data_IF_140391265315
#
_entry.id   IF_140391265315
#
_cell.length_a   1.000
_cell.length_b   1.000
_cell.length_c   1.000
_cell.angle_alpha   90.00
_cell.angle_beta   90.00
_cell.angle_gamma   90.00
#
_symmetry.space_group_name_H-M   'P 1'
#
loop_
_entity.id
_entity.type
_entity.pdbx_description
1 polymer ?
#
# COMPACT_ATOMS: atom_id res chain seq x y z
N UNK A 1 23.47 -25.29 77.73
CA UNK A 1 23.23 -24.00 77.33
C UNK A 1 22.76 -24.61 75.51
N UNK A 2 22.29 -23.54 75.37
CA UNK A 2 20.70 -23.71 74.02
C UNK A 2 21.76 -24.34 72.92
N UNK A 3 20.99 -25.11 72.02
CA UNK A 3 20.40 -25.30 70.91
C UNK A 3 21.72 -24.42 69.50
N UNK A 4 22.07 -24.42 68.42
CA UNK A 4 21.41 -24.58 67.29
C UNK A 4 22.11 -25.47 66.72
N UNK A 5 21.24 -26.46 65.74
CA UNK A 5 21.25 -27.37 64.55
C UNK A 5 20.78 -26.35 63.61
N UNK A 6 21.53 -26.26 62.48
CA UNK A 6 20.78 -25.41 61.64
C UNK A 6 20.63 -26.02 60.41
N UNK A 7 18.88 -26.35 60.35
CA UNK A 7 18.61 -27.09 58.96
C UNK A 7 18.56 -26.44 57.83
N UNK A 8 19.61 -26.84 56.95
CA UNK A 8 19.30 -25.91 55.72
C UNK A 8 18.31 -26.72 54.84
N UNK A 9 17.17 -25.40 54.83
CA UNK A 9 16.16 -25.79 53.93
C UNK A 9 16.46 -25.95 52.36
N UNK A 10 16.16 -27.14 51.83
CA UNK A 10 16.48 -27.35 50.41
C UNK A 10 15.08 -26.56 49.97
N UNK A 11 15.29 -25.41 48.93
CA UNK A 11 14.18 -25.06 48.39
C UNK A 11 14.17 -25.85 46.98
N UNK A 12 12.89 -26.42 47.03
CA UNK A 12 12.86 -26.73 45.37
C UNK A 12 12.84 -25.45 44.52
N UNK A 13 14.12 -25.51 43.80
CA UNK A 13 14.25 -24.97 42.51
C UNK A 13 12.83 -25.24 41.35
N UNK A 14 11.60 -24.42 41.77
CA UNK A 14 11.04 -24.57 40.47
C UNK A 14 11.41 -24.10 39.20
N UNK A 15 12.42 -25.20 38.23
CA UNK A 15 12.83 -24.87 37.21
C UNK A 15 11.92 -24.60 36.00
N UNK A 16 11.68 -23.29 35.76
CA UNK A 16 10.64 -22.42 34.37
C UNK A 16 11.64 -23.12 33.46
N UNK A 17 10.80 -24.23 32.57
CA UNK A 17 10.78 -24.04 31.45
C UNK A 17 10.79 -23.49 30.27
N UNK A 18 12.15 -23.06 29.84
CA UNK A 18 12.70 -21.50 29.07
C UNK A 18 11.75 -22.00 27.88
N UNK A 19 10.70 -21.35 27.18
CA UNK A 19 10.34 -21.29 25.37
C UNK A 19 9.76 -19.96 25.41
N UNK A 20 10.06 -20.30 24.08
CA UNK A 20 9.77 -18.74 23.10
C UNK A 20 8.66 -18.84 22.21
N UNK A 21 8.27 -17.68 22.27
CA UNK A 21 7.07 -17.19 21.16
C UNK A 21 7.36 -16.60 19.96
N UNK A 22 6.93 -17.52 18.95
CA UNK A 22 7.21 -16.95 17.56
C UNK A 22 5.73 -17.21 16.70
N UNK A 23 5.36 -15.44 16.39
CA UNK A 23 4.32 -15.85 15.87
C UNK A 23 3.63 -14.44 14.69
N UNK A 24 3.29 -14.88 13.62
CA UNK A 24 2.37 -14.46 12.40
C UNK A 24 1.43 -14.11 12.36
N UNK A 25 0.18 -13.20 11.60
CA UNK A 25 -0.71 -12.40 11.44
C UNK A 25 -0.92 -12.26 10.37
N UNK A 26 -2.22 -12.06 9.98
CA UNK A 26 -2.80 -11.72 8.79
C UNK A 26 -4.12 -12.16 8.62
N UNK A 27 -4.73 -12.48 7.05
CA UNK A 27 -6.22 -12.84 6.22
C UNK A 27 -5.73 -14.39 5.91
N UNK A 28 -6.80 -15.39 6.39
CA UNK A 28 -6.86 -16.11 4.93
C UNK A 28 -7.05 -16.25 3.89
N UNK A 29 -6.33 -16.70 2.82
CA UNK A 29 -6.42 -16.42 1.51
C UNK A 29 -6.20 -17.67 0.87
N UNK A 30 -7.70 -19.21 1.73
CA UNK A 30 -6.97 -20.13 0.93
C UNK A 30 -5.73 -20.67 0.95
N UNK A 31 -4.59 -20.41 1.48
CA UNK A 31 -3.10 -20.83 1.31
C UNK A 31 -2.37 -21.10 2.53
N UNK A 32 -2.04 -22.47 3.00
CA UNK A 32 -1.31 -22.75 3.81
C UNK A 32 0.09 -22.46 4.46
N UNK A 33 0.72 -22.08 6.02
CA UNK A 33 2.11 -22.02 6.26
C UNK A 33 2.85 -22.46 6.27
N UNK A 34 3.83 -22.56 5.80
CA UNK A 34 5.09 -23.97 5.65
C UNK A 34 5.89 -23.06 6.79
N UNK A 35 6.38 -24.61 7.65
CA UNK A 35 7.47 -23.84 8.94
C UNK A 35 8.65 -24.61 8.86
N UNK A 36 9.64 -24.20 8.80
CA UNK A 36 11.04 -24.40 8.82
C UNK A 36 11.30 -24.93 10.60
N UNK A 37 11.26 -25.92 11.08
CA UNK A 37 11.30 -26.37 12.31
C UNK A 37 12.90 -27.42 12.52
N UNK A 38 14.04 -26.56 13.12
CA UNK A 38 15.33 -27.05 13.27
C UNK A 38 15.56 -27.86 14.80
N UNK A 39 16.35 -28.81 13.94
CA UNK A 39 16.53 -29.87 15.52
C UNK A 39 17.10 -29.11 16.80
N UNK A 40 16.94 -29.72 17.85
CA UNK A 40 17.59 -29.36 19.16
C UNK A 40 19.07 -29.36 18.98
N UNK A 41 19.64 -28.38 19.63
CA UNK A 41 20.70 -28.40 19.85
C UNK A 41 21.41 -29.73 20.61
N UNK A 42 20.84 -30.61 21.53
CA UNK A 42 21.40 -32.21 21.64
C UNK A 42 20.95 -32.92 20.75
N UNK A 43 20.63 -32.56 19.44
CA UNK A 43 20.34 -33.76 18.56
C UNK A 43 19.26 -34.47 18.25
N UNK A 44 18.34 -34.67 19.58
CA UNK A 44 16.91 -35.06 19.64
C UNK A 44 15.53 -34.16 20.02
N UNK A 45 15.38 -34.95 18.66
CA UNK A 45 13.71 -34.14 17.95
C UNK A 45 13.99 -33.08 17.85
N UNK A 46 12.59 -31.77 17.70
CA UNK A 46 12.94 -30.81 17.00
C UNK A 46 12.48 -29.29 17.80
N UNK A 47 12.58 -28.34 17.34
CA UNK A 47 12.55 -26.97 18.25
C UNK A 47 10.80 -26.81 18.33
N UNK A 48 10.26 -26.46 17.78
CA UNK A 48 8.87 -26.61 18.06
C UNK A 48 8.11 -27.25 18.83
N UNK A 49 7.62 -27.13 19.76
CA UNK A 49 6.87 -27.54 21.03
C UNK A 49 5.38 -27.36 20.97
N UNK A 50 4.66 -26.64 20.17
CA UNK A 50 3.10 -26.38 20.01
C UNK A 50 2.99 -25.20 18.74
N UNK A 51 2.05 -25.45 17.94
CA UNK A 51 1.41 -24.35 17.03
C UNK A 51 -0.25 -23.95 17.48
N UNK A 52 -0.47 -23.07 17.77
CA UNK A 52 -1.71 -22.48 17.24
C UNK A 52 -2.49 -21.63 17.06
N UNK A 53 -3.22 -21.33 16.07
CA UNK A 53 -4.00 -20.97 15.26
C UNK A 53 -5.34 -20.64 15.82
N UNK A 54 -5.13 -18.95 15.74
CA UNK A 54 -6.32 -18.03 16.75
C UNK A 54 -6.48 -18.77 17.94
N UNK A 55 -5.81 -19.71 18.40
CA UNK A 55 -5.65 -19.75 20.12
C UNK A 55 -6.10 -21.51 19.97
N UNK A 56 -6.62 -21.94 18.51
CA UNK A 56 -6.56 -23.61 18.86
C UNK A 56 -5.40 -24.20 18.49
N UNK A 57 -5.28 -25.48 19.13
CA UNK A 57 -4.04 -26.15 18.59
C UNK A 57 -3.84 -27.19 17.63
N UNK A 58 -2.97 -26.93 16.66
CA UNK A 58 -2.72 -27.45 15.56
C UNK A 58 -2.84 -29.15 15.78
N UNK A 59 -3.97 -29.73 15.22
CA UNK A 59 -4.18 -31.24 15.26
C UNK A 59 -3.64 -32.00 14.71
N UNK A 60 -2.10 -31.60 14.02
CA UNK A 60 -1.20 -32.34 13.11
C UNK A 60 -0.18 -32.33 14.09
N UNK A 61 1.06 -33.38 13.23
CA UNK A 61 2.41 -33.67 13.36
C UNK A 61 3.49 -33.06 13.30
N UNK A 62 4.12 -32.15 14.47
CA UNK A 62 5.13 -31.25 13.69
C UNK A 62 6.69 -31.83 14.15
N UNK A 63 6.65 -33.08 14.12
CA UNK A 63 8.25 -33.82 14.70
C UNK A 63 8.84 -34.20 13.18
N UNK A 64 9.18 -32.75 12.13
CA UNK A 64 9.89 -32.75 11.32
C UNK A 64 10.47 -31.50 11.27
N UNK A 65 11.42 -31.44 10.23
CA UNK A 65 12.45 -30.35 10.18
C UNK A 65 11.58 -29.10 8.74
N UNK A 66 10.73 -29.67 8.14
CA UNK A 66 9.78 -28.64 7.75
C UNK A 66 8.36 -29.45 8.03
N UNK A 67 7.26 -28.24 8.28
CA UNK A 67 6.17 -29.12 8.02
C UNK A 67 4.95 -27.85 7.75
N UNK A 68 3.86 -28.20 7.44
CA UNK A 68 2.76 -27.66 7.23
C UNK A 68 1.34 -27.37 8.17
N UNK A 69 1.23 -25.86 8.34
CA UNK A 69 0.29 -25.43 9.17
C UNK A 69 -0.99 -25.32 8.18
N UNK A 70 -1.86 -26.76 8.34
CA UNK A 70 -2.87 -27.14 7.16
C UNK A 70 -4.06 -26.06 8.23
N UNK A 71 -4.28 -25.04 7.57
CA UNK A 71 -5.28 -24.36 7.76
C UNK A 71 -6.66 -24.94 7.59
N UNK A 72 -6.99 -25.70 6.68
CA UNK A 72 -8.11 -26.49 6.28
C UNK A 72 -8.76 -27.74 7.90
N UNK A 73 -8.02 -27.57 8.56
CA UNK A 73 -7.95 -28.22 10.09
C UNK A 73 -8.63 -27.43 11.04
N UNK A 74 -8.57 -26.15 10.91
CA UNK A 74 -9.48 -25.13 11.39
C UNK A 74 -11.01 -24.57 10.51
N UNK A 75 -11.90 -23.96 11.05
CA UNK A 75 -13.21 -23.21 10.20
C UNK A 75 -12.81 -22.42 9.77
N UNK A 76 -12.13 -21.82 8.98
CA UNK A 76 -12.15 -21.30 8.49
C UNK A 76 -12.31 -20.70 7.12
N UNK A 77 -12.52 -19.31 6.87
CA UNK A 77 -13.23 -18.93 5.53
C UNK A 77 -12.01 -17.93 5.39
N UNK A 78 -12.04 -17.83 3.37
CA UNK A 78 -11.53 -16.91 3.11
C UNK A 78 -11.60 -15.66 3.30
N UNK A 79 -10.24 -14.66 4.14
CA UNK A 79 -11.35 -13.35 4.59
C UNK A 79 -11.00 -13.19 6.17
N UNK A 80 -10.96 -14.40 6.71
CA UNK A 80 -11.03 -14.55 7.99
C UNK A 80 -9.70 -14.21 8.73
N UNK A 81 -9.47 -13.46 9.74
CA UNK A 81 -8.38 -12.83 10.39
C UNK A 81 -7.59 -14.14 11.25
N UNK A 82 -6.21 -14.54 10.71
CA UNK A 82 -5.18 -15.55 11.53
C UNK A 82 -3.96 -15.30 11.99
N UNK A 83 -4.32 -15.74 13.18
CA UNK A 83 -3.14 -15.14 13.96
C UNK A 83 -2.44 -16.63 14.47
N UNK A 84 -1.34 -16.95 14.24
CA UNK A 84 -0.58 -17.96 14.34
C UNK A 84 0.55 -17.83 15.56
N UNK A 85 0.64 -18.77 16.01
CA UNK A 85 1.85 -18.56 17.56
C UNK A 85 2.31 -19.94 17.74
N UNK A 86 3.89 -20.04 17.46
CA UNK A 86 4.79 -21.30 17.48
C UNK A 86 5.19 -20.96 19.20
N UNK A 87 4.91 -21.80 19.44
CA UNK A 87 5.61 -22.31 21.13
C UNK A 87 7.16 -22.62 20.77
N UNK A 88 8.34 -22.48 21.32
CA UNK A 88 9.11 -23.55 20.64
C UNK A 88 10.88 -23.70 21.76
N UNK A 89 11.26 -24.27 22.02
CA UNK A 89 12.51 -24.48 23.08
C UNK A 89 13.46 -23.18 23.15
N UNK A 90 14.29 -23.01 24.61
CA UNK A 90 14.90 -22.17 23.82
C UNK A 90 16.39 -22.75 23.20
N UNK A 91 16.86 -21.45 22.86
CA UNK A 91 18.39 -21.60 21.96
C UNK A 91 18.21 -22.31 20.41
N UNK A 92 17.66 -22.60 19.84
CA UNK A 92 16.52 -22.60 18.68
C UNK A 92 15.47 -21.75 17.85
N UNK A 93 15.31 -21.56 16.73
CA UNK A 93 14.46 -20.83 16.34
C UNK A 93 13.71 -20.98 14.65
N UNK A 94 12.29 -21.60 15.12
CA UNK A 94 12.14 -21.73 13.93
C UNK A 94 11.39 -20.70 13.04
N UNK A 95 11.45 -21.02 12.04
CA UNK A 95 11.04 -19.68 10.95
C UNK A 95 9.99 -20.17 10.05
N UNK A 96 8.84 -18.87 9.82
CA UNK A 96 7.72 -18.94 8.51
C UNK A 96 8.33 -18.82 7.58
N UNK A 97 8.23 -19.70 6.54
CA UNK A 97 8.57 -20.64 5.10
C UNK A 97 8.22 -19.00 3.86
N UNK A 98 6.32 -18.64 4.46
CA UNK A 98 5.74 -17.98 3.37
C UNK A 98 5.19 -17.35 4.45
N UNK A 99 5.35 -16.26 5.49
CA UNK A 99 4.06 -15.57 6.13
C UNK A 99 3.26 -14.34 5.20
N UNK A 100 4.29 -14.15 4.06
CA UNK A 100 3.41 -13.29 3.06
C UNK A 100 1.91 -13.62 2.29
N UNK A 101 1.83 -15.47 2.70
CA UNK A 101 0.72 -15.98 2.25
C UNK A 101 -0.76 -15.81 3.24
N UNK A 102 -0.60 -15.13 3.94
CA UNK A 102 -1.36 -14.57 5.22
C UNK A 102 -1.78 -12.44 4.70
N UNK A 103 -0.66 -11.93 3.80
CA UNK A 103 -1.09 -10.54 3.59
C UNK A 103 -1.78 -10.09 2.61
N UNK A 104 -2.52 -9.70 3.14
CA UNK A 104 -3.89 -9.46 1.85
C UNK A 104 -3.77 -8.84 0.10
N UNK A 105 -4.37 -9.62 -1.05
CA UNK A 105 -4.42 -9.75 -2.32
C UNK A 105 -5.37 -8.49 -2.89
N UNK A 106 -4.79 -7.96 -4.27
CA UNK A 106 -6.05 -6.94 -4.77
C UNK A 106 -6.37 -8.01 -5.22
N UNK A 107 -7.96 -8.59 -4.71
CA UNK A 107 -8.95 -9.15 -5.52
C UNK A 107 -10.45 -8.33 -6.25
N UNK A 108 -10.54 -7.11 -5.74
CA UNK A 108 -11.69 -5.91 -6.19
C UNK A 108 -11.76 -6.59 -7.21
N UNK A 109 -13.46 -6.53 -7.66
CA UNK A 109 -14.17 -6.33 -8.67
C UNK A 109 -15.07 -5.02 -8.64
N UNK A 110 -14.78 -3.92 -9.71
CA UNK A 110 -15.88 -2.73 -9.93
C UNK A 110 -16.79 -3.01 -10.71
N UNK A 111 -18.06 -2.56 -9.72
CA UNK A 111 -19.17 -2.84 -9.36
C UNK A 111 -19.96 -1.63 -10.58
N UNK A 112 -19.76 -0.49 -10.17
CA UNK A 112 -19.75 0.92 -10.59
C UNK A 112 -18.59 1.62 -10.35
N UNK A 113 -18.33 2.87 -11.15
CA UNK A 113 -17.47 3.83 -10.90
C UNK A 113 -18.08 5.20 -11.79
N UNK A 114 -18.17 6.16 -11.27
CA UNK A 114 -18.24 7.36 -11.76
C UNK A 114 -18.44 8.83 -10.78
N UNK A 115 -18.56 10.33 -11.45
CA UNK A 115 -18.23 11.26 -11.18
C UNK A 115 -19.51 11.95 -10.85
N UNK A 116 -20.27 12.30 -9.63
CA UNK A 116 -21.43 12.97 -9.34
C UNK A 116 -20.95 13.97 -10.03
N UNK A 117 -22.64 14.81 -9.47
CA UNK A 117 -23.17 16.32 -10.16
C UNK A 117 -22.06 17.48 -9.18
N UNK A 118 -21.49 17.06 -8.12
CA UNK A 118 -20.80 17.14 -7.39
C UNK A 118 -19.18 17.48 -7.22
N UNK A 119 -18.65 16.78 -8.26
CA UNK A 119 -17.75 16.03 -9.27
C UNK A 119 -17.00 15.67 -8.16
N UNK A 120 -17.02 14.64 -7.65
CA UNK A 120 -17.25 13.62 -6.56
C UNK A 120 -16.80 12.35 -7.31
N UNK A 121 -15.87 11.82 -7.35
CA UNK A 121 -15.21 10.39 -7.74
C UNK A 121 -16.16 9.29 -6.73
N UNK A 122 -17.17 8.37 -7.65
CA UNK A 122 -17.47 7.33 -6.43
C UNK A 122 -17.47 6.26 -7.19
N UNK A 123 -16.83 5.20 -6.27
CA UNK A 123 -16.70 4.12 -6.76
C UNK A 123 -17.74 2.99 -6.03
N UNK A 124 -17.86 1.63 -6.45
CA UNK A 124 -18.87 0.87 -5.48
C UNK A 124 -17.40 -0.80 -5.99
N UNK A 125 -17.37 -1.53 -5.21
CA UNK A 125 -16.43 -2.41 -4.93
C UNK A 125 -17.17 -3.81 -4.43
N UNK A 126 -17.03 -5.32 -4.96
CA UNK A 126 -16.92 -6.50 -3.93
C UNK A 126 -15.74 -7.25 -4.48
N UNK A 127 -16.04 -8.41 -3.62
CA UNK A 127 -14.87 -9.55 -3.84
C UNK A 127 -13.15 -8.44 -3.03
N UNK A 128 -13.53 -7.89 -2.02
CA UNK A 128 -12.25 -7.36 -1.30
C UNK A 128 -11.47 -8.57 -0.55
N UNK A 129 -11.20 -9.83 -0.55
CA UNK A 129 -10.36 -10.69 0.27
C UNK A 129 -9.83 -10.08 1.51
N UNK A 130 -9.68 -9.04 1.03
CA UNK A 130 -8.67 -8.09 2.60
C UNK A 130 -8.48 -6.52 2.21
N UNK A 131 -7.96 -5.94 3.24
CA UNK A 131 -8.21 -4.48 3.56
C UNK A 131 -7.09 -4.10 3.43
N UNK A 132 -7.00 -3.33 1.53
CA UNK A 132 -6.05 -2.72 0.65
C UNK A 132 -6.58 -1.54 0.55
N UNK A 133 -5.68 -0.66 0.24
CA UNK A 133 -5.76 0.69 -0.04
C UNK A 133 -5.84 1.24 -1.53
N UNK A 134 -7.16 1.84 -1.92
CA UNK A 134 -7.47 2.15 -3.29
C UNK A 134 -6.76 3.46 -3.43
N UNK A 135 -5.64 3.29 -4.86
CA UNK A 135 -4.70 4.44 -5.36
C UNK A 135 -6.34 4.57 -6.02
N UNK A 136 -6.41 6.38 -5.92
CA UNK A 136 -7.25 7.39 -6.86
C UNK A 136 -5.77 7.82 -7.58
N UNK A 137 -6.25 7.28 -9.35
CA UNK A 137 -4.80 7.79 -10.42
C UNK A 137 -5.83 8.83 -11.57
N UNK A 138 -5.01 9.92 -11.55
CA UNK A 138 -5.01 10.45 -12.40
C UNK A 138 -4.49 10.69 -13.75
N UNK A 139 -4.88 10.47 -15.53
CA UNK A 139 -3.76 10.51 -15.68
C UNK A 139 -3.23 12.24 -16.53
N UNK A 140 -2.02 11.92 -16.55
CA UNK A 140 -1.54 13.33 -16.06
C UNK A 140 -0.50 13.48 -17.36
N UNK A 141 -0.33 14.39 -18.87
CA UNK A 141 0.71 14.21 -19.13
C UNK A 141 2.08 12.97 -19.55
N UNK A 142 1.03 11.95 -20.17
CA UNK A 142 1.47 10.92 -20.63
C UNK A 142 1.79 9.85 -19.12
N UNK A 143 1.41 10.26 -18.03
CA UNK A 143 1.65 9.46 -16.83
C UNK A 143 0.28 8.89 -16.19
N UNK A 144 -0.03 7.94 -15.61
CA UNK A 144 -0.73 8.31 -14.59
C UNK A 144 -0.19 8.08 -13.14
N UNK A 145 -0.30 9.60 -12.30
CA UNK A 145 -0.23 9.93 -11.20
C UNK A 145 -1.57 9.26 -10.01
N UNK A 146 -0.83 8.95 -8.95
CA UNK A 146 -1.89 8.88 -7.70
C UNK A 146 -2.11 10.53 -7.29
N UNK A 147 -3.43 10.74 -7.37
CA UNK A 147 -4.03 11.76 -6.58
C UNK A 147 -4.43 12.03 -5.09
N UNK A 148 -4.85 10.59 -4.88
CA UNK A 148 -5.34 10.33 -3.39
C UNK A 148 -5.47 8.66 -3.08
N UNK A 149 -5.65 8.72 -1.86
CA UNK A 149 -5.47 7.14 -1.49
C UNK A 149 -7.05 7.34 -0.09
N UNK A 150 -7.61 6.01 -0.78
CA UNK A 150 -9.22 5.92 0.15
C UNK A 150 -9.07 4.35 0.55
N UNK A 151 -8.75 4.06 2.11
CA UNK A 151 -8.62 2.88 2.37
C UNK A 151 -9.77 2.18 2.21
N UNK A 152 -9.53 0.95 1.74
CA UNK A 152 -10.74 -0.16 1.37
C UNK A 152 -11.01 -0.57 2.73
N UNK A 153 -12.56 -1.85 2.58
CA UNK A 153 -13.05 -1.95 3.86
C UNK A 153 -13.10 -3.23 4.01
N UNK A 154 -12.54 -3.83 2.57
CA UNK A 154 -12.38 -5.60 2.71
C UNK A 154 -13.59 -6.10 2.61
N UNK A 155 -13.18 -7.77 2.89
CA UNK A 155 -14.70 -8.32 3.11
C UNK A 155 -15.37 -8.94 1.51
N UNK A 156 -16.65 -9.46 1.99
CA UNK A 156 -17.58 -10.09 0.29
C UNK A 156 -18.38 -9.21 0.30
N UNK A 157 -18.76 -8.20 1.05
CA UNK A 157 -19.75 -7.61 0.92
C UNK A 157 -19.88 -6.29 -0.12
N UNK A 158 -20.57 -6.02 -0.91
CA UNK A 158 -20.04 -4.53 -1.57
C UNK A 158 -19.82 -3.45 -0.57
N UNK A 159 -19.18 -2.39 -1.14
CA UNK A 159 -18.37 -1.58 -0.55
C UNK A 159 -18.77 -0.20 -1.12
N UNK A 160 -19.04 1.03 -0.73
CA UNK A 160 -18.87 2.17 -1.60
C UNK A 160 -17.65 2.86 -0.86
N UNK A 161 -17.35 4.16 -2.02
CA UNK A 161 -16.02 4.74 -1.48
C UNK A 161 -16.87 5.96 -2.03
N UNK A 162 -15.58 7.66 -1.91
CA UNK A 162 -16.07 8.50 -2.61
C UNK A 162 -14.69 9.46 -2.12
N UNK A 163 -14.37 10.18 -3.06
CA UNK A 163 -13.09 10.86 -3.24
C UNK A 163 -13.62 11.85 -4.09
N UNK A 164 -12.88 13.24 -3.51
CA UNK A 164 -12.84 14.77 -4.19
C UNK A 164 -11.70 15.10 -5.05
N UNK A 165 -11.88 14.63 -6.48
CA UNK A 165 -10.69 14.84 -7.29
C UNK A 165 -10.42 16.46 -7.83
N UNK A 166 -9.18 16.60 -7.91
CA UNK A 166 -8.81 17.75 -8.46
C UNK A 166 -8.42 17.11 -9.62
N UNK A 167 -9.76 18.43 -10.22
CA UNK A 167 -10.08 18.38 -11.80
C UNK A 167 -9.01 19.35 -12.23
N UNK A 168 -8.65 19.04 -13.91
CA UNK A 168 -8.74 20.21 -14.70
C UNK A 168 -9.53 20.48 -15.87
N UNK A 169 -9.15 21.37 -16.65
CA UNK A 169 -10.33 21.76 -17.38
C UNK A 169 -10.18 20.43 -18.34
N UNK A 170 -11.22 20.70 -19.51
CA UNK A 170 -11.70 19.59 -20.51
C UNK A 170 -11.30 17.91 -20.06
N UNK A 171 -10.66 17.36 -20.76
CA UNK A 171 -11.49 15.42 -20.69
C UNK A 171 -10.09 15.47 -19.25
N UNK A 172 -10.85 14.31 -18.18
CA UNK A 172 -9.95 14.14 -16.95
C UNK A 172 -9.71 12.60 -16.93
N UNK A 173 -9.10 11.97 -17.22
CA UNK A 173 -9.20 10.68 -17.11
C UNK A 173 -8.73 9.68 -16.28
N UNK A 174 -9.46 9.10 -15.57
CA UNK A 174 -9.31 8.51 -13.80
C UNK A 174 -9.17 7.17 -14.35
N UNK A 175 -8.72 6.65 -12.75
CA UNK A 175 -8.72 4.64 -12.39
C UNK A 175 -8.92 4.55 -11.48
N UNK A 176 -9.18 3.97 -10.52
CA UNK A 176 -9.37 3.26 -9.09
C UNK A 176 -7.85 2.25 -9.34
N UNK A 177 -7.12 1.89 -8.19
CA UNK A 177 -6.26 0.87 -8.01
C UNK A 177 -5.89 0.66 -6.54
N UNK A 178 -5.73 -0.92 -6.91
CA UNK A 178 -4.70 -1.21 -5.46
C UNK A 178 -3.43 -2.21 -6.45
N UNK A 179 -2.40 -1.40 -4.80
CA UNK A 179 -1.03 -2.60 -5.20
C UNK A 179 -1.34 -3.32 -3.73
N UNK A 180 -1.06 -4.36 -4.17
CA UNK A 180 -0.93 -5.70 -3.26
C UNK A 180 0.61 -5.92 -2.81
N UNK A 181 0.75 -6.88 -1.64
CA UNK A 181 2.02 -7.35 -1.14
C UNK A 181 3.23 -7.88 -2.37
N UNK A 182 2.65 -8.17 -3.47
CA UNK A 182 3.81 -8.37 -4.31
C UNK A 182 4.28 -7.26 -4.81
N UNK A 183 3.75 -6.37 -4.76
CA UNK A 183 3.70 -5.08 -6.10
C UNK A 183 2.92 -4.75 -6.80
N UNK A 184 1.79 -6.22 -7.33
CA UNK A 184 1.21 -5.65 -8.39
C UNK A 184 0.06 -4.72 -8.14
N UNK A 185 -0.17 -3.53 -9.37
CA UNK A 185 -0.91 -3.10 -9.11
C UNK A 185 -2.35 -3.85 -10.06
N UNK A 186 -3.12 -3.51 -9.30
CA UNK A 186 -4.22 -4.08 -10.35
C UNK A 186 -5.11 -2.88 -10.52
N UNK A 187 -5.47 -2.50 -11.28
CA UNK A 187 -6.02 -1.19 -11.85
C UNK A 187 -7.75 -1.20 -12.41
N UNK A 188 -8.74 -0.67 -12.71
CA UNK A 188 -9.74 -0.72 -13.05
C UNK A 188 -9.67 -0.33 -14.42
N UNK A 189 -10.60 -0.53 -15.34
CA UNK A 189 -10.69 0.45 -16.98
C UNK A 189 -10.63 1.86 -16.16
N UNK A 190 -10.30 2.74 -17.25
CA UNK A 190 -10.37 4.25 -17.22
C UNK A 190 -11.63 5.17 -17.10
N UNK A 191 -12.18 5.75 -16.36
CA UNK A 191 -13.02 6.59 -16.78
C UNK A 191 -12.90 8.35 -17.27
N UNK A 192 -13.75 8.58 -18.39
CA UNK A 192 -13.21 9.25 -18.78
C UNK A 192 -14.55 10.77 -18.42
N UNK A 193 -14.45 12.28 -17.83
CA UNK A 193 -15.07 13.00 -17.26
C UNK A 193 -14.48 14.21 -17.99
N UNK A 194 -15.11 15.04 -18.83
CA UNK A 194 -15.70 16.66 -19.17
C UNK A 194 -15.41 17.37 -18.21
N UNK A 195 -14.37 18.41 -17.61
CA UNK A 195 -14.83 18.87 -16.68
C UNK A 195 -15.44 20.64 -17.36
N UNK A 196 -16.09 21.22 -16.26
CA UNK A 196 -16.83 22.23 -16.74
C UNK A 196 -15.81 23.81 -16.17
N UNK A 197 -14.67 23.49 -15.68
CA UNK A 197 -13.78 24.42 -15.75
C UNK A 197 -13.09 24.76 -16.70
N UNK A 198 -13.05 26.38 -17.32
CA UNK A 198 -12.25 27.11 -18.06
C UNK A 198 -10.99 26.84 -18.12
N UNK A 199 -10.74 26.69 -19.70
CA UNK A 199 -9.07 26.29 -20.31
C UNK A 199 -8.50 27.02 -19.87
N UNK A 200 -7.35 26.68 -18.94
CA UNK A 200 -6.09 27.65 -19.18
C UNK A 200 -5.07 27.80 -20.51
N UNK A 201 -4.62 29.31 -20.32
CA UNK A 201 -3.54 29.26 -21.53
C UNK A 201 -1.95 30.26 -20.71
N UNK A 202 -1.30 29.35 -21.25
CA UNK A 202 0.08 30.50 -20.92
C UNK A 202 0.40 31.49 -21.70
N UNK A 203 1.07 32.75 -20.89
CA UNK A 203 2.04 33.30 -21.68
C UNK A 203 2.81 34.35 -20.60
N UNK A 204 4.11 34.83 -21.51
CA UNK A 204 4.50 35.44 -22.82
C UNK A 204 4.86 34.11 -23.67
N UNK A 205 5.03 33.91 -24.87
CA UNK A 205 5.50 32.81 -25.64
C UNK A 205 6.64 33.02 -25.80
N UNK A 206 7.14 34.34 -25.55
CA UNK A 206 8.73 35.10 -25.11
C UNK A 206 8.68 35.65 -23.72
N UNK A 207 9.92 34.49 -23.19
CA UNK A 207 9.83 35.02 -21.91
C UNK A 207 11.14 35.62 -21.06
N UNK A 208 11.26 36.78 -20.52
CA UNK A 208 12.63 37.13 -20.03
C UNK A 208 12.55 36.70 -18.79
N UNK A 209 11.44 37.20 -17.53
CA UNK A 209 11.07 36.91 -16.22
C UNK A 209 10.49 36.02 -15.51
N UNK A 210 9.10 35.69 -16.26
CA UNK A 210 7.50 35.16 -15.52
C UNK A 210 6.95 34.93 -16.69
N UNK A 211 6.27 33.19 -16.59
CA UNK A 211 5.33 33.13 -17.15
C UNK A 211 3.88 33.19 -16.32
N UNK A 212 3.15 33.64 -17.15
CA UNK A 212 1.39 33.62 -16.25
C UNK A 212 0.89 32.36 -16.61
N UNK A 213 -0.24 31.66 -16.22
CA UNK A 213 -1.03 31.06 -16.28
C UNK A 213 -2.92 32.31 -16.36
N UNK A 214 -3.45 31.90 -17.51
CA UNK A 214 -5.20 33.01 -17.08
C UNK A 214 -5.72 31.80 -17.73
N UNK A 215 -6.89 32.23 -16.89
CA UNK A 215 -8.11 31.75 -16.96
C UNK A 215 -9.28 32.99 -17.45
N UNK A 216 -10.10 32.77 -18.58
CA UNK A 216 -10.78 34.07 -18.62
C UNK A 216 -10.06 35.25 -18.28
N UNK A 217 -9.00 35.37 -19.02
CA UNK A 217 -8.20 36.99 -18.87
C UNK A 217 -7.94 37.21 -17.65
N UNK A 218 -7.80 36.19 -16.51
CA UNK A 218 -7.72 36.43 -14.64
C UNK A 218 -6.48 35.59 -14.54
N UNK A 219 -5.47 35.70 -13.83
CA UNK A 219 -4.06 34.77 -13.26
C UNK A 219 -4.99 33.28 -12.61
N UNK A 220 -4.88 32.93 -13.02
CA UNK A 220 -5.26 31.33 -12.20
C UNK A 220 -3.83 30.59 -11.93
N UNK A 221 -4.24 29.78 -10.67
CA UNK A 221 -3.12 28.86 -10.28
C UNK A 221 -3.08 27.43 -10.99
N UNK A 222 -2.27 27.16 -11.32
CA UNK A 222 -2.27 25.38 -11.89
C UNK A 222 -1.02 25.23 -11.40
N UNK A 223 -1.17 23.46 -11.91
CA UNK A 223 0.21 22.66 -11.32
C UNK A 223 1.28 22.39 -12.51
N UNK A 224 2.56 22.97 -12.51
CA UNK A 224 3.18 23.14 -13.94
C UNK A 224 4.28 22.20 -13.70
N UNK A 225 5.02 22.29 -15.05
CA UNK A 225 6.08 20.86 -14.85
C UNK A 225 7.09 22.24 -16.45
N UNK A 226 8.34 22.54 -16.02
CA UNK A 226 8.88 22.97 -16.97
C UNK A 226 10.01 21.93 -16.90
N UNK A 227 10.45 21.74 -18.57
CA UNK A 227 11.46 20.72 -19.35
C UNK A 227 12.35 21.43 -20.19
N UNK A 228 12.86 21.31 -20.17
CA UNK A 228 14.32 21.91 -21.53
C UNK A 228 14.09 20.93 -22.74
N UNK A 229 14.73 21.38 -23.85
CA UNK A 229 14.82 20.66 -24.90
C UNK A 229 15.06 19.35 -25.04
N UNK A 230 15.91 18.98 -24.34
CA UNK A 230 16.38 17.41 -23.95
C UNK A 230 15.39 16.54 -23.16
N UNK A 231 14.82 17.36 -22.51
CA UNK A 231 13.89 16.55 -21.61
C UNK A 231 14.11 16.51 -20.42
N UNK A 232 15.00 17.47 -19.68
CA UNK A 232 15.15 17.55 -18.46
C UNK A 232 14.17 18.04 -17.60
N UNK A 233 13.75 17.78 -16.44
CA UNK A 233 12.95 18.07 -15.67
C UNK A 233 13.63 19.65 -14.72
N UNK A 234 13.37 21.08 -14.92
CA UNK A 234 14.03 22.06 -14.58
C UNK A 234 12.85 22.50 -13.17
N UNK A 235 11.95 22.62 -13.63
CA UNK A 235 10.99 23.40 -12.02
C UNK A 235 9.76 22.69 -12.50
N UNK A 236 9.36 22.60 -11.04
CA UNK A 236 7.44 21.86 -10.46
C UNK A 236 6.29 23.11 -9.76
N UNK A 237 5.72 22.91 -9.83
CA UNK A 237 5.09 23.60 -8.56
C UNK A 237 3.80 23.81 -8.69
N UNK A 238 2.69 24.64 -8.00
CA UNK A 238 1.56 25.04 -7.89
C UNK A 238 1.28 26.74 -8.06
N UNK A 239 1.04 27.17 -8.28
CA UNK A 239 1.24 28.61 -8.73
C UNK A 239 0.18 29.41 -9.86
N UNK A 240 0.10 30.76 -9.58
CA UNK A 240 -0.41 31.73 -10.90
C UNK A 240 1.13 32.28 -12.15
N UNK A 241 1.79 31.68 -11.67
CA UNK A 241 3.37 32.27 -12.45
C UNK A 241 4.04 31.37 -12.01
N UNK A 242 5.10 31.16 -12.93
CA UNK A 242 6.64 30.46 -13.12
C UNK A 242 7.92 31.51 -13.05
N UNK A 243 8.82 31.25 -12.31
CA UNK A 243 10.17 32.44 -12.15
C UNK A 243 11.03 32.00 -13.34
N UNK A 244 11.34 32.22 -14.34
CA UNK A 244 12.64 32.04 -15.33
C UNK A 244 13.79 32.47 -15.29
N UNK A 245 13.81 33.40 -14.26
CA UNK A 245 15.09 34.51 -14.33
C UNK A 245 16.36 33.51 -14.50
N UNK A 246 16.64 32.27 -13.74
CA UNK A 246 17.50 31.67 -13.20
C UNK A 246 17.49 30.58 -14.54
N UNK A 247 16.89 30.59 -16.08
CA UNK A 247 16.78 29.87 -16.40
C UNK A 247 17.71 30.54 -17.55
N UNK A 248 18.14 29.73 -18.23
CA UNK A 248 19.30 30.09 -19.81
C UNK A 248 18.52 30.40 -20.76
N UNK A 249 18.85 31.20 -22.06
CA UNK A 249 17.93 31.94 -23.12
C UNK A 249 17.91 30.35 -24.07
N UNK A 250 16.70 29.85 -24.66
CA UNK A 250 16.51 28.59 -25.04
C UNK A 250 15.02 27.95 -25.65
N UNK A 251 14.66 26.89 -26.11
CA UNK A 251 14.06 26.16 -25.95
C UNK A 251 13.40 25.55 -25.10
N UNK A 252 12.03 25.44 -24.21
CA UNK A 252 11.27 25.28 -23.16
C UNK A 252 10.17 24.57 -23.37
N UNK A 253 10.06 23.42 -22.53
CA UNK A 253 8.18 23.04 -22.87
C UNK A 253 7.87 23.24 -21.22
N UNK A 254 6.13 23.48 -21.24
CA UNK A 254 5.71 23.35 -20.25
C UNK A 254 4.37 22.94 -20.11
N UNK A 255 4.42 21.81 -19.19
CA UNK A 255 3.58 21.28 -18.78
C UNK A 255 2.52 22.08 -17.46
N UNK A 256 1.03 22.20 -18.41
CA UNK A 256 -0.04 22.66 -17.39
C UNK A 256 -1.33 22.21 -16.97
N UNK A 257 -1.99 22.52 -16.47
CA UNK A 257 -3.53 22.18 -16.60
C UNK A 257 -3.48 20.61 -17.54
N UNK A 258 -4.53 20.83 -18.47
CA UNK A 258 -4.33 19.76 -19.27
C UNK A 258 -3.17 19.33 -20.89
N UNK A 259 -2.48 20.83 -20.88
CA UNK A 259 -1.59 20.95 -22.05
C UNK A 259 0.00 21.24 -22.12
N UNK A 260 0.48 20.77 -22.70
CA UNK A 260 1.98 21.24 -23.18
C UNK A 260 1.85 21.98 -23.95
N UNK A 261 2.82 22.88 -23.58
CA UNK A 261 3.22 24.25 -24.72
C UNK A 261 4.74 24.57 -24.69
N UNK A 262 5.14 24.84 -26.09
CA UNK A 262 6.49 25.42 -26.03
C UNK A 262 6.24 27.10 -25.62
N UNK A 263 7.52 27.17 -24.80
CA UNK A 263 8.13 28.50 -24.85
C UNK A 263 9.51 28.98 -24.83
N UNK A 264 10.13 30.12 -25.26
CA UNK A 264 11.67 30.74 -25.78
C UNK A 264 11.80 31.48 -24.55
N UNK A 265 12.62 31.33 -23.79
CA UNK A 265 13.58 32.43 -23.16
C UNK A 265 14.86 32.54 -24.22
N UNK A 266 14.19 34.47 -23.78
CA UNK A 266 14.78 35.50 -23.75
C UNK A 266 15.51 35.80 -22.80
N UNK A 267 16.65 36.91 -22.86
CA UNK A 267 16.78 38.24 -22.17
C UNK A 267 16.36 39.64 -22.11
#
# INVERSE_FOLDING_TARGET
>A
MKILILSFLLLPFIGSGQYKLLSTEGTYQGKNIYVNNPQQNDGFGYCVIKVTVNGDVLPASIQSSNFEIDFNLFDLKNGDDVFVVIEHFDGCTPRFLNPESLLPKSSFEIVDLFIDDSENLKWTTKNEDGVLDFQVEKFKWGNWISVGQVRGKGGNKINSYSYQLPLHSGINKIRISQIDNTGNNRSSESLEYTSKMDDLTVGPSSVRDYLYFYSNNKKSKTRFEVWDAFGNLLKVGYSNQVDCKNIVNGIYYINYDNKTEKFIKVN
#
